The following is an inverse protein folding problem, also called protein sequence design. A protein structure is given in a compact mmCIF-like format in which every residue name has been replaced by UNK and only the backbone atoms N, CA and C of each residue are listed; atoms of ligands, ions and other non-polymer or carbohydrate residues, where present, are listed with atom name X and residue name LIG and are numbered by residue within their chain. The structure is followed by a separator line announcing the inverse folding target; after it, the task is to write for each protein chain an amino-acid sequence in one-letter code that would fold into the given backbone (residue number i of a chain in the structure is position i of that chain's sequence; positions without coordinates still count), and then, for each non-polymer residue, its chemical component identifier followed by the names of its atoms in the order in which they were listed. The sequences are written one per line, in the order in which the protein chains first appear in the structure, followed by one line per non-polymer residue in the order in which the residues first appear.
data_IF_963695275163
#
_entry.id   IF_963695275163
#
_cell.length_a   1.000
_cell.length_b   1.000
_cell.length_c   1.000
_cell.angle_alpha   90.00
_cell.angle_beta   90.00
_cell.angle_gamma   90.00
#
_symmetry.space_group_name_H-M   'P 1'
#
loop_
_entity.id
_entity.type
_entity.pdbx_description
1 polymer ?
#
# COMPACT_ATOMS: atom_id res chain seq x y z
N UNK A 1 -32.72 -26.55 23.62
CA UNK A 1 -32.56 -25.28 22.82
C UNK A 1 -32.49 -23.97 23.69
N UNK A 2 -31.59 -24.06 24.28
CA UNK A 2 -31.08 -23.44 25.60
C UNK A 2 -30.47 -21.75 25.25
N UNK A 3 -30.21 -21.76 24.04
CA UNK A 3 -29.22 -20.17 23.33
C UNK A 3 -30.35 -19.50 22.71
N UNK A 4 -32.05 -20.14 22.61
CA UNK A 4 -32.66 -19.53 21.81
C UNK A 4 -33.43 -17.86 22.86
N UNK A 5 -33.21 -18.37 23.99
CA UNK A 5 -33.49 -17.02 24.80
C UNK A 5 -32.93 -16.31 25.05
N UNK A 6 -31.47 -16.17 24.51
CA UNK A 6 -30.38 -15.14 24.98
C UNK A 6 -30.23 -14.39 23.46
N UNK A 7 -30.47 -15.18 22.20
CA UNK A 7 -29.81 -15.42 20.98
C UNK A 7 -30.01 -13.77 20.08
N UNK A 8 -31.53 -13.25 20.83
CA UNK A 8 -31.84 -11.64 20.16
C UNK A 8 -30.87 -10.72 20.55
N UNK A 9 -29.90 -10.91 21.49
CA UNK A 9 -28.82 -10.10 21.82
C UNK A 9 -27.84 -9.43 20.56
N UNK A 10 -27.67 -10.89 19.80
CA UNK A 10 -27.48 -10.16 18.10
C UNK A 10 -27.50 -9.73 17.52
N UNK A 11 -28.81 -9.32 17.41
CA UNK A 11 -29.83 -8.11 16.33
C UNK A 11 -29.29 -6.95 16.87
N UNK A 12 -28.40 -6.70 18.18
CA UNK A 12 -27.95 -5.49 18.43
C UNK A 12 -26.41 -5.00 17.53
N UNK A 13 -25.83 -6.09 17.06
CA UNK A 13 -24.98 -5.97 15.89
C UNK A 13 -25.03 -4.58 15.17
N UNK A 14 -24.58 -4.25 15.18
CA UNK A 14 -24.69 -2.90 13.83
C UNK A 14 -23.90 -3.62 12.28
N UNK A 15 -24.64 -3.84 10.76
CA UNK A 15 -23.81 -4.28 10.25
C UNK A 15 -22.95 -2.97 9.95
N UNK A 16 -21.82 -3.36 9.10
CA UNK A 16 -20.62 -2.44 9.22
C UNK A 16 -20.17 -2.65 7.48
N UNK A 17 -20.95 -2.73 6.39
CA UNK A 17 -20.30 -3.20 4.98
C UNK A 17 -19.96 -2.15 4.56
N UNK A 18 -18.32 -2.14 3.89
CA UNK A 18 -17.95 -0.63 3.04
C UNK A 18 -18.90 -1.13 1.82
N UNK A 19 -18.85 0.18 0.98
CA UNK A 19 -19.35 0.14 0.05
C UNK A 19 -19.05 -0.36 -1.43
N UNK A 20 -19.37 -0.92 -2.30
CA UNK A 20 -18.79 -1.42 -3.56
C UNK A 20 -18.36 -0.91 -4.28
N UNK A 21 -17.10 -1.54 -5.01
CA UNK A 21 -16.35 -1.13 -6.20
C UNK A 21 -15.57 0.53 -5.61
N UNK A 22 -15.18 0.22 -4.15
CA UNK A 22 -14.36 1.15 -4.38
C UNK A 22 -13.21 0.62 -3.84
N UNK A 23 -12.20 1.60 -3.62
CA UNK A 23 -10.80 0.98 -2.78
C UNK A 23 -10.68 1.31 -1.48
N UNK A 24 -10.64 0.53 -0.96
CA UNK A 24 -10.42 0.28 0.72
C UNK A 24 -8.79 0.16 1.24
N UNK A 25 -8.49 1.45 2.03
CA UNK A 25 -7.37 1.57 2.72
C UNK A 25 -7.49 1.75 4.11
N UNK A 26 -6.83 0.51 4.88
CA UNK A 26 -6.34 0.24 6.24
C UNK A 26 -5.19 1.19 6.51
N UNK A 27 -5.16 2.00 7.22
CA UNK A 27 -3.76 2.54 8.23
C UNK A 27 -4.02 2.25 9.11
N UNK A 28 -2.60 1.65 9.70
CA UNK A 28 -2.23 1.75 11.14
C UNK A 28 -1.52 2.50 11.52
N UNK A 29 -1.76 2.71 12.89
CA UNK A 29 -0.61 4.08 13.05
C UNK A 29 -0.48 3.63 14.56
N UNK A 30 1.01 3.76 15.08
CA UNK A 30 1.74 3.10 16.38
C UNK A 30 1.34 3.83 17.29
N UNK A 31 0.17 3.21 18.45
CA UNK A 31 -0.57 4.09 19.61
C UNK A 31 1.11 4.40 20.92
N UNK A 32 1.09 5.65 20.63
CA UNK A 32 2.31 6.59 21.83
C UNK A 32 3.15 5.98 21.12
N UNK A 33 3.66 5.83 20.20
CA UNK A 33 5.14 5.08 19.52
C UNK A 33 6.33 6.37 20.16
N UNK A 34 5.93 7.51 20.34
CA UNK A 34 6.97 8.61 20.65
C UNK A 34 7.52 8.05 22.02
N UNK A 35 6.71 7.60 22.82
CA UNK A 35 6.96 6.70 24.53
C UNK A 35 7.93 5.70 24.09
N UNK A 36 7.37 5.31 23.46
CA UNK A 36 7.77 3.47 22.98
C UNK A 36 9.09 3.24 22.79
N UNK A 37 9.33 4.36 21.54
CA UNK A 37 10.74 4.53 20.82
C UNK A 37 11.76 5.20 21.92
N UNK A 38 11.60 5.79 22.61
CA UNK A 38 11.81 6.44 23.80
C UNK A 38 13.08 5.38 24.87
N UNK A 39 11.83 4.86 25.31
CA UNK A 39 12.03 3.32 26.01
C UNK A 39 13.00 2.79 25.49
N UNK A 40 12.79 2.14 24.33
CA UNK A 40 13.91 0.85 23.51
C UNK A 40 15.15 1.65 22.64
N UNK A 41 15.55 2.74 23.22
CA UNK A 41 16.42 3.63 22.80
C UNK A 41 16.91 3.47 20.72
N UNK A 42 15.36 3.52 20.51
CA UNK A 42 15.63 4.32 19.39
C UNK A 42 16.39 5.47 18.54
N UNK A 43 17.20 5.01 17.69
CA UNK A 43 18.35 6.13 16.81
C UNK A 43 16.85 6.99 16.59
N UNK A 44 18.09 8.76 16.71
CA UNK A 44 17.21 9.60 15.87
C UNK A 44 17.93 10.01 14.92
N UNK A 45 17.60 10.99 13.54
CA UNK A 45 15.60 11.00 13.81
C UNK A 45 15.24 9.95 13.42
N UNK A 46 16.38 8.51 12.44
CA UNK A 46 15.28 7.18 12.13
C UNK A 46 16.44 6.00 12.84
N UNK A 47 15.60 5.27 13.72
CA UNK A 47 16.00 4.13 13.49
C UNK A 47 15.90 2.84 12.16
N UNK A 48 16.50 2.30 11.80
CA UNK A 48 16.71 1.23 10.47
C UNK A 48 16.18 -0.25 10.93
N UNK A 49 16.45 -0.43 12.54
CA UNK A 49 16.13 -1.47 12.59
C UNK A 49 14.47 -1.66 13.14
N UNK A 50 13.93 -0.77 13.35
CA UNK A 50 12.71 -0.40 13.50
C UNK A 50 11.78 -0.02 12.18
N UNK A 51 12.31 0.67 11.47
CA UNK A 51 11.64 0.66 9.96
C UNK A 51 11.89 -0.68 9.20
N UNK A 52 12.98 -1.44 9.34
CA UNK A 52 13.06 -2.79 8.57
C UNK A 52 12.06 -3.91 9.37
N UNK A 53 11.75 -4.14 10.50
CA UNK A 53 10.76 -4.63 11.49
C UNK A 53 9.21 -3.81 11.07
N UNK A 54 9.32 -3.02 11.10
CA UNK A 54 7.47 -2.69 10.56
C UNK A 54 7.44 -2.76 8.65
N UNK A 55 8.28 -2.71 8.29
CA UNK A 55 8.81 -3.54 6.95
C UNK A 55 7.97 -5.29 6.64
N UNK A 56 8.92 -6.20 7.69
CA UNK A 56 8.53 -7.33 7.67
C UNK A 56 7.33 -7.82 8.30
N UNK A 57 6.79 -6.80 9.24
CA UNK A 57 5.44 -7.29 9.73
C UNK A 57 4.18 -6.38 8.51
N UNK A 58 4.79 -5.67 7.36
CA UNK A 58 3.83 -5.66 6.30
C UNK A 58 3.92 -6.74 5.41
N UNK A 59 5.04 -6.48 4.73
CA UNK A 59 5.76 -8.01 4.11
C UNK A 59 4.61 -8.93 4.72
N UNK A 60 4.44 -9.52 5.79
CA UNK A 60 3.94 -10.57 6.27
C UNK A 60 2.71 -10.46 5.80
N UNK A 61 1.76 -9.38 6.42
CA UNK A 61 0.36 -9.37 5.85
C UNK A 61 0.08 -8.89 4.19
N UNK A 62 0.80 -8.46 3.74
CA UNK A 62 0.57 -8.66 2.13
C UNK A 62 1.00 -9.59 1.85
N UNK A 63 1.71 -10.42 2.20
CA UNK A 63 1.71 -12.17 1.66
C UNK A 63 0.69 -13.24 2.06
N UNK A 64 0.07 -12.88 3.11
CA UNK A 64 -0.90 -13.62 3.82
C UNK A 64 -2.18 -13.14 3.37
N UNK A 65 -2.63 -11.87 2.98
CA UNK A 65 -3.76 -11.37 2.76
C UNK A 65 -3.64 -10.77 1.19
N UNK A 66 -3.80 -11.96 0.19
CA UNK A 66 -3.70 -11.38 -1.50
C UNK A 66 -4.69 -10.47 -2.03
N UNK A 67 -5.82 -9.86 -1.32
CA UNK A 67 -6.65 -8.68 -1.74
C UNK A 67 -5.57 -7.31 -1.35
N UNK A 68 -4.95 -7.96 -0.29
CA UNK A 68 -3.90 -6.27 -0.70
C UNK A 68 -3.06 -6.27 -1.23
N UNK A 69 -3.17 -5.50 -2.28
CA UNK A 69 -2.54 -4.90 -3.19
C UNK A 69 -1.17 -4.14 -3.33
N UNK A 70 -1.32 -3.43 -2.31
CA UNK A 70 0.02 -2.64 -2.33
C UNK A 70 -0.27 -2.59 -1.10
N UNK A 71 1.00 -1.79 -0.22
CA UNK A 71 0.89 -0.90 1.13
C UNK A 71 2.50 -0.43 1.01
N UNK A 72 1.87 0.94 1.69
CA UNK A 72 3.00 2.14 1.88
C UNK A 72 3.03 2.56 3.45
N UNK A 73 4.77 2.19 4.02
CA UNK A 73 4.93 2.30 5.34
C UNK A 73 5.87 3.73 5.35
N UNK A 74 5.50 4.41 6.51
CA UNK A 74 6.48 5.92 6.45
C UNK A 74 6.25 5.81 8.75
N UNK A 75 7.77 5.96 9.27
CA UNK A 75 8.13 6.39 10.38
C UNK A 75 6.71 5.01 11.30
N UNK A 76 5.65 5.40 11.76
CA UNK A 76 5.20 4.01 13.01
C UNK A 76 3.61 3.94 12.29
N UNK A 77 3.61 4.77 11.04
CA UNK A 77 2.03 4.17 10.22
C UNK A 77 2.75 3.15 9.09
N UNK A 78 1.78 2.50 8.84
CA UNK A 78 1.54 1.68 7.56
C UNK A 78 0.20 1.54 6.95
N UNK A 79 -0.28 1.70 6.12
CA UNK A 79 -1.36 1.83 4.75
C UNK A 79 -1.54 0.50 3.55
N UNK A 80 -2.32 0.01 4.03
CA UNK A 80 -2.67 -1.35 3.31
C UNK A 80 -4.01 -1.12 2.05
N UNK A 81 -3.54 -0.86 1.06
CA UNK A 81 -4.98 -1.19 -0.34
C UNK A 81 -5.36 -2.18 -0.53
N UNK A 82 -6.39 -2.29 -0.71
CA UNK A 82 -7.24 -3.50 -1.24
C UNK A 82 -8.05 -3.50 -2.11
N UNK A 83 -8.08 -4.01 -3.04
CA UNK A 83 -8.55 -4.17 -4.55
C UNK A 83 -9.90 -3.47 -4.67
N UNK A 84 -10.62 -2.91 -5.16
CA UNK A 84 -12.30 -2.49 -5.20
C UNK A 84 -13.02 -3.84 -5.42
N UNK A 85 -13.16 -4.71 -5.90
CA UNK A 85 -13.26 -5.78 -5.92
C UNK A 85 -13.48 -6.58 -4.59
N UNK A 86 -12.78 -6.35 -3.74
CA UNK A 86 -12.19 -7.52 -2.98
C UNK A 86 -13.50 -7.48 -1.66
N UNK A 87 -13.79 -8.81 -1.67
CA UNK A 87 -15.62 -9.40 -1.11
C UNK A 87 -14.42 -10.36 0.65
N UNK A 88 -13.18 -10.09 0.63
CA UNK A 88 -12.58 -10.60 2.12
C UNK A 88 -13.85 -9.96 3.25
N UNK A 89 -14.22 -11.45 4.05
CA UNK A 89 -14.97 -10.70 4.86
C UNK A 89 -16.44 -10.15 4.81
N UNK A 90 -17.05 -10.50 3.41
CA UNK A 90 -17.90 -9.51 2.94
C UNK A 90 -17.73 -8.07 2.73
N UNK A 91 -16.67 -7.57 3.02
CA UNK A 91 -16.22 -5.91 3.07
C UNK A 91 -16.72 -5.65 4.33
N UNK A 92 -17.10 -6.16 5.76
CA UNK A 92 -16.97 -5.61 6.81
C UNK A 92 -15.88 -5.04 7.21
N UNK A 93 -16.32 -3.94 7.59
CA UNK A 93 -14.97 -3.28 8.12
C UNK A 93 -14.16 -3.60 9.33
N UNK A 94 -15.06 -3.78 10.47
CA UNK A 94 -14.50 -4.48 11.89
C UNK A 94 -13.63 -5.67 11.53
N UNK A 95 -14.28 -6.47 10.22
CA UNK A 95 -13.09 -7.80 10.30
C UNK A 95 -11.99 -7.25 9.54
N UNK A 96 -12.28 -6.85 8.33
CA UNK A 96 -11.05 -6.32 7.67
C UNK A 96 -9.83 -5.47 9.08
N UNK A 97 -10.23 -4.40 9.32
CA UNK A 97 -9.47 -3.53 10.27
C UNK A 97 -9.07 -4.46 11.39
N UNK A 98 -9.88 -4.68 12.09
CA UNK A 98 -9.02 -6.12 13.30
C UNK A 98 -8.33 -6.88 12.67
N UNK A 99 -8.48 -7.47 11.71
CA UNK A 99 -7.44 -8.89 11.05
C UNK A 99 -5.98 -7.81 10.72
N UNK A 100 -6.06 -6.96 9.80
CA UNK A 100 -5.16 -6.11 9.33
C UNK A 100 -4.18 -6.06 11.07
N UNK A 101 -4.94 -5.22 11.82
CA UNK A 101 -4.32 -4.40 13.19
C UNK A 101 -3.66 -5.91 13.92
N UNK A 102 -4.01 -6.67 13.73
CA UNK A 102 -3.72 -8.36 15.04
C UNK A 102 -2.98 -9.10 14.55
N UNK A 103 -3.18 -9.28 12.69
CA UNK A 103 -2.22 -9.95 12.22
C UNK A 103 -0.79 -8.70 12.04
N UNK A 104 -0.78 -7.56 12.13
CA UNK A 104 0.53 -6.45 12.07
C UNK A 104 0.75 -6.29 13.42
N UNK A 105 0.20 -6.69 14.80
CA UNK A 105 0.62 -6.27 15.61
C UNK A 105 1.45 -7.43 16.31
N UNK A 106 0.79 -8.81 16.04
CA UNK A 106 1.50 -10.00 15.95
C UNK A 106 2.71 -10.26 15.65
N UNK A 107 2.81 -10.09 14.28
CA UNK A 107 4.33 -9.86 13.70
C UNK A 107 5.43 -9.04 14.42
N UNK A 108 4.85 -8.26 14.68
CA UNK A 108 5.89 -7.11 15.26
C UNK A 108 6.20 -7.48 16.40
N UNK A 109 5.22 -8.14 17.46
CA UNK A 109 6.29 -8.64 18.60
C UNK A 109 6.78 -10.15 18.31
N UNK A 110 6.43 -11.11 17.49
CA UNK A 110 6.94 -12.18 17.27
C UNK A 110 8.39 -11.90 16.80
N UNK A 111 8.88 -10.83 15.66
CA UNK A 111 9.93 -10.25 14.58
C UNK A 111 11.04 -9.42 15.29
N UNK A 112 10.12 -8.71 16.55
CA UNK A 112 11.17 -8.32 17.50
C UNK A 112 12.57 -8.38 17.48
N UNK A 113 12.66 -9.65 18.40
CA UNK A 113 14.00 -10.23 18.60
C UNK A 113 15.20 -10.30 17.45
N UNK A 114 14.46 -10.25 15.97
CA UNK A 114 15.36 -10.40 14.48
C UNK A 114 16.45 -8.86 14.94
N UNK A 115 14.86 -7.88 14.83
CA UNK A 115 15.51 -6.73 15.52
C UNK A 115 16.17 -5.77 15.92
N UNK A 116 15.87 -6.48 16.63
CA UNK A 116 16.28 -5.63 18.51
C UNK A 116 17.24 -7.01 19.38
N UNK A 117 18.10 -7.45 18.47
CA UNK A 117 18.67 -9.10 19.19
C UNK A 117 19.10 -8.40 20.78
N UNK A 118 19.53 -7.46 21.13
CA UNK A 118 19.92 -6.31 21.98
C UNK A 118 19.31 -6.41 23.24
N UNK A 119 17.90 -5.84 22.65
CA UNK A 119 16.93 -4.89 23.59
C UNK A 119 15.91 -5.84 23.52
N UNK A 120 15.61 -5.95 24.70
CA UNK A 120 14.23 -6.84 25.00
C UNK A 120 13.03 -5.93 25.23
N UNK A 121 11.66 -6.79 24.39
CA UNK A 121 10.64 -5.81 24.45
C UNK A 121 10.26 -6.02 25.78
N UNK A 122 9.39 -4.55 26.04
CA UNK A 122 9.04 -4.49 27.22
C UNK A 122 7.33 -3.73 27.97
N UNK A 123 6.85 -4.27 28.30
CA UNK A 123 5.53 -3.25 28.96
C UNK A 123 5.46 -2.00 29.43
N UNK A 124 4.62 -1.37 28.70
CA UNK A 124 2.94 -1.77 27.71
C UNK A 124 3.88 -2.36 26.97
N UNK A 125 3.19 -3.40 25.55
CA UNK A 125 3.83 -4.05 24.68
C UNK A 125 3.20 -2.76 23.55
N UNK A 126 3.99 -2.84 22.29
CA UNK A 126 3.45 -2.05 20.87
C UNK A 126 1.72 -2.37 20.72
N UNK A 127 1.12 -1.25 20.31
CA UNK A 127 -0.29 -2.26 19.99
C UNK A 127 -0.58 -0.73 18.36
N UNK A 128 -1.11 -0.92 17.74
CA UNK A 128 -1.42 -0.34 16.97
C UNK A 128 -3.17 0.22 16.61
N UNK A 129 -3.40 1.23 16.37
CA UNK A 129 -4.97 1.43 15.95
C UNK A 129 -5.17 1.14 14.48
N UNK A 130 -6.04 1.25 13.71
CA UNK A 130 -6.15 0.94 12.28
C UNK A 130 -8.08 1.85 12.38
N UNK A 131 -8.35 2.21 10.76
CA UNK A 131 -8.98 2.73 10.39
C UNK A 131 -9.45 2.74 8.87
N UNK A 132 -10.26 2.69 8.59
CA UNK A 132 -10.51 2.30 6.82
C UNK A 132 -11.22 3.24 6.39
N UNK A 133 -10.65 3.79 4.78
CA UNK A 133 -11.01 5.06 4.32
C UNK A 133 -11.14 4.18 2.60
N UNK A 134 -12.47 4.81 2.55
CA UNK A 134 -12.72 4.35 0.95
C UNK A 134 -12.34 5.50 0.19
N UNK A 135 -11.84 5.37 -0.85
CA UNK A 135 -11.26 5.82 -2.25
C UNK A 135 -12.44 5.44 -3.50
N UNK A 136 -13.24 6.73 -3.99
CA UNK A 136 -14.41 6.14 -4.85
C UNK A 136 -13.76 5.75 -6.57
N UNK A 137 -12.48 6.82 -6.53
CA UNK A 137 -11.33 6.48 -7.48
C UNK A 137 -10.39 6.26 -7.80
N UNK A 138 -9.46 5.79 -8.76
CA UNK A 138 -8.19 5.50 -8.86
C UNK A 138 -6.81 7.16 -8.29
N UNK A 139 -7.58 7.66 -9.28
CA UNK A 139 -6.86 9.08 -8.84
C UNK A 139 -6.91 9.55 -7.28
N UNK A 140 -8.07 9.56 -6.70
CA UNK A 140 -8.27 10.02 -5.24
C UNK A 140 -7.61 9.13 -4.32
N UNK A 141 -7.37 7.65 -4.55
CA UNK A 141 -6.52 6.66 -4.35
C UNK A 141 -4.84 6.61 -4.41
N UNK A 142 -4.09 7.43 -5.45
CA UNK A 142 -3.09 8.12 -6.12
C UNK A 142 -2.60 9.15 -5.54
N UNK A 143 -3.54 10.24 -5.03
CA UNK A 143 -3.70 11.52 -3.70
C UNK A 143 -3.18 11.57 -2.79
N UNK A 144 -4.02 9.82 -2.29
CA UNK A 144 -3.80 9.66 -0.82
C UNK A 144 -2.61 9.41 -0.86
N UNK A 145 -2.18 8.25 -1.31
CA UNK A 145 -0.46 7.64 -1.51
C UNK A 145 0.50 9.13 -1.26
N UNK A 146 0.10 10.05 -2.64
CA UNK A 146 1.09 10.78 -2.93
C UNK A 146 0.96 11.55 -1.54
N UNK A 147 -0.05 12.05 -0.87
CA UNK A 147 0.03 13.06 0.18
C UNK A 147 1.13 12.44 1.58
N UNK A 148 0.56 10.98 1.57
CA UNK A 148 1.34 10.35 2.48
C UNK A 148 2.78 10.62 2.43
N UNK A 149 3.44 10.30 1.25
CA UNK A 149 4.87 10.31 0.51
C UNK A 149 5.64 11.55 0.88
N UNK A 150 4.68 12.75 0.39
CA UNK A 150 5.12 14.46 0.56
C UNK A 150 5.23 14.44 2.03
N UNK A 151 4.18 13.93 3.13
CA UNK A 151 4.38 14.27 4.22
C UNK A 151 5.66 13.65 5.10
N UNK A 152 6.07 11.94 4.51
CA UNK A 152 7.08 11.32 4.61
C UNK A 152 8.65 12.45 4.82
N UNK A 153 8.70 13.17 3.32
CA UNK A 153 9.46 13.81 2.80
C UNK A 153 10.02 15.02 3.78
N UNK A 154 8.78 15.62 4.13
CA UNK A 154 8.50 16.73 5.32
C UNK A 154 9.07 16.66 6.32
N UNK A 155 8.64 15.15 7.10
CA UNK A 155 8.75 14.94 8.57
C UNK A 155 9.71 14.56 8.64
N UNK A 156 10.39 14.00 7.26
CA UNK A 156 11.79 13.39 7.50
C UNK A 156 12.88 14.18 7.40
N UNK A 157 12.52 15.50 6.81
CA UNK A 157 14.05 16.45 6.36
C UNK A 157 13.71 17.50 7.86
N UNK A 158 12.45 17.71 8.35
CA UNK A 158 12.26 18.10 9.45
C UNK A 158 12.78 17.52 10.64
N UNK A 159 12.96 16.38 10.73
CA UNK A 159 13.48 15.79 12.31
C UNK A 159 14.74 15.58 11.70
N UNK A 160 15.45 15.50 10.62
CA UNK A 160 16.86 15.29 10.26
C UNK A 160 17.44 16.25 10.99
N UNK A 161 17.09 17.62 10.43
CA UNK A 161 17.72 19.02 11.31
C UNK A 161 17.57 18.89 12.69
N UNK A 162 15.87 18.40 13.09
CA UNK A 162 15.86 18.85 14.49
C UNK A 162 17.06 18.08 15.41
N UNK A 163 16.84 16.66 14.75
CA UNK A 163 17.83 15.65 15.79
C UNK A 163 19.33 16.17 15.61
N UNK A 164 19.65 16.46 14.08
CA UNK A 164 21.47 17.03 14.35
C UNK A 164 21.41 18.60 15.25
N UNK A 165 20.66 19.17 14.87
CA UNK A 165 20.97 20.46 15.90
C UNK A 165 20.82 19.81 17.22
N UNK A 166 20.48 18.87 17.82
CA UNK A 166 20.65 18.50 19.60
C UNK A 166 22.10 18.00 19.45
N UNK A 167 21.93 16.53 18.56
CA UNK A 167 22.76 15.64 18.67
C UNK A 167 24.57 16.12 18.27
N UNK A 168 24.44 16.89 17.65
CA UNK A 168 25.90 17.52 16.72
C UNK A 168 25.93 19.25 17.12
N UNK A 169 24.64 19.87 17.14
CA UNK A 169 24.66 21.07 17.61
C UNK A 169 24.61 21.63 19.11
N UNK A 170 25.21 20.85 19.65
CA UNK A 170 24.46 20.95 20.99
C UNK A 170 23.49 21.55 22.10
N UNK A 171 22.39 21.93 21.10
CA UNK A 171 20.92 22.41 20.91
C UNK A 171 20.07 21.51 21.89
N UNK A 172 19.06 22.57 23.24
CA UNK A 172 17.92 21.98 23.78
C UNK A 172 17.25 22.15 22.83
N UNK A 173 16.10 20.47 22.80
CA UNK A 173 14.60 20.67 22.15
C UNK A 173 14.14 21.92 21.65
N UNK A 174 13.76 22.78 22.78
CA UNK A 174 13.20 24.11 22.82
C UNK A 174 13.97 24.83 21.98
N UNK A 175 15.23 25.16 21.98
CA UNK A 175 15.87 25.92 20.60
C UNK A 175 16.06 25.54 18.97
N UNK A 176 16.17 24.16 18.91
CA UNK A 176 15.89 23.64 17.66
C UNK A 176 14.70 23.70 17.40
N UNK A 177 13.67 23.54 17.74
CA UNK A 177 12.32 23.78 17.59
C UNK A 177 11.96 25.48 17.01
N UNK A 178 12.88 26.18 17.55
CA UNK A 178 12.63 27.64 17.92
C UNK A 178 13.61 28.09 16.35
N UNK A 179 14.69 27.50 16.16
CA UNK A 179 15.68 27.68 15.11
C UNK A 179 14.94 26.89 13.80
N UNK A 180 14.13 26.47 14.28
CA UNK A 180 13.70 25.72 12.73
C UNK A 180 11.59 26.47 12.54
N UNK A 181 11.48 27.29 13.55
CA UNK A 181 10.02 27.93 13.17
C UNK A 181 10.32 28.87 11.90
N UNK A 182 9.51 28.17 11.11
CA UNK A 182 8.77 29.23 9.73
C UNK A 182 9.97 28.95 8.72
N UNK A 183 10.84 27.86 9.10
CA UNK A 183 12.08 27.45 8.24
C UNK A 183 10.85 27.24 6.62
N UNK A 184 11.64 27.33 5.54
CA UNK A 184 11.12 26.22 4.36
C UNK A 184 12.34 24.95 4.28
N UNK A 185 12.10 24.53 3.17
CA UNK A 185 12.89 23.72 3.38
C UNK A 185 14.10 23.77 2.49
N UNK A 186 14.64 24.53 2.18
CA UNK A 186 15.68 25.13 1.64
C UNK A 186 16.59 25.72 2.65
N UNK A 187 16.27 26.53 3.67
CA UNK A 187 16.46 27.08 5.02
C UNK A 187 17.33 25.58 5.72
N UNK A 188 16.30 24.37 5.95
CA UNK A 188 16.84 23.10 6.43
C UNK A 188 17.81 22.17 5.54
N UNK A 189 18.00 22.61 4.31
CA UNK A 189 19.32 21.91 3.49
C UNK A 189 20.18 22.94 3.97
N UNK A 190 20.22 23.67 3.90
CA UNK A 190 21.69 24.86 4.46
C UNK A 190 21.83 24.72 5.90
N UNK A 191 21.03 24.28 6.58
CA UNK A 191 21.54 23.95 8.07
C UNK A 191 22.30 23.00 7.79
N UNK A 192 21.50 21.73 7.16
CA UNK A 192 22.42 20.43 7.60
C UNK A 192 23.48 20.73 6.60
N UNK A 193 23.92 21.23 5.62
CA UNK A 193 24.67 20.93 4.49
C UNK A 193 26.09 22.22 5.64
N UNK A 194 25.77 23.19 5.85
CA UNK A 194 26.67 24.47 5.96
C UNK A 194 27.03 23.87 7.59
N UNK A 195 26.38 23.62 8.33
CA UNK A 195 26.79 23.07 10.13
C UNK A 195 27.29 21.66 10.16
N UNK A 196 26.56 21.30 9.59
CA UNK A 196 26.71 19.56 10.12
C UNK A 196 27.79 18.78 9.12
N UNK A 197 27.51 19.57 7.57
CA UNK A 197 28.23 18.76 6.16
C UNK A 197 27.46 17.36 5.83
N UNK A 198 26.13 17.64 5.56
CA UNK A 198 24.89 16.38 5.48
C UNK A 198 24.33 16.69 4.72
N UNK A 199 24.79 15.96 3.34
CA UNK A 199 23.56 16.10 2.14
C UNK A 199 22.51 15.29 2.07
N UNK A 200 21.45 16.23 2.50
CA UNK A 200 20.37 15.86 2.85
C UNK A 200 19.63 14.24 1.63
N UNK A 201 19.68 14.91 0.12
CA UNK A 201 20.04 13.60 -1.34
C UNK A 201 20.98 12.30 -0.78
N UNK A 202 21.82 12.62 -0.16
CA UNK A 202 22.60 11.25 0.37
C UNK A 202 21.97 10.66 1.78
N UNK A 203 21.08 10.92 2.43
CA UNK A 203 19.87 10.23 3.27
C UNK A 203 19.54 8.63 2.53
N UNK A 204 19.49 7.50 3.23
CA UNK A 204 18.97 6.41 2.66
C UNK A 204 17.60 7.00 2.44
N UNK A 205 17.23 6.16 0.76
CA UNK A 205 15.72 6.26 0.34
C UNK A 205 14.87 5.91 1.28
N UNK A 206 14.77 5.07 2.05
CA UNK A 206 13.87 4.13 3.27
C UNK A 206 13.61 5.45 3.87
N UNK A 207 14.52 6.43 4.25
CA UNK A 207 13.99 7.25 5.57
C UNK A 207 13.22 8.68 4.26
N UNK A 208 13.87 8.47 3.52
CA UNK A 208 13.20 9.96 2.54
C UNK A 208 11.84 10.11 1.70
N UNK A 209 11.81 8.50 1.48
CA UNK A 209 11.11 7.81 0.35
C UNK A 209 9.61 6.86 0.92
N UNK A 210 9.95 6.59 2.44
CA UNK A 210 9.42 5.24 2.62
C UNK A 210 9.51 3.81 1.79
N UNK A 211 8.57 2.97 2.16
CA UNK A 211 8.65 1.65 1.95
C UNK A 211 7.40 1.54 0.81
N UNK A 212 7.12 1.01 0.38
CA UNK A 212 6.65 0.55 -0.89
C UNK A 212 6.30 -0.94 -1.29
N UNK A 213 5.26 -2.00 -0.51
CA UNK A 213 5.31 -3.15 -0.90
C UNK A 213 4.24 -3.71 -1.56
N UNK A 214 4.48 -4.42 -2.67
CA UNK A 214 3.58 -4.68 -3.56
C UNK A 214 4.01 -6.61 -3.66
N UNK A 215 3.08 -7.12 -5.03
CA UNK A 215 3.61 -7.91 -5.23
C UNK A 215 3.83 -8.04 -7.10
N UNK A 216 5.31 -7.99 -7.19
CA UNK A 216 6.20 -7.74 -8.37
C UNK A 216 5.58 -9.48 -9.32
N UNK A 217 4.88 -9.06 -10.75
CA UNK A 217 4.73 -10.41 -11.29
C UNK A 217 5.82 -10.06 -12.84
N UNK A 218 6.22 -11.16 -12.79
CA UNK A 218 6.89 -11.88 -13.62
C UNK A 218 6.25 -11.23 -15.06
N UNK A 219 7.02 -9.96 -15.83
CA UNK A 219 6.97 -9.70 -17.11
C UNK A 219 7.45 -10.73 -18.42
N UNK A 220 6.54 -12.17 -17.89
CA UNK A 220 7.08 -13.12 -19.07
C UNK A 220 6.82 -11.84 -20.37
N UNK A 221 7.29 -12.05 -21.00
CA UNK A 221 7.31 -11.50 -23.22
C UNK A 221 6.66 -12.93 -23.28
N UNK A 222 5.29 -12.26 -23.98
CA UNK A 222 4.33 -12.91 -24.24
C UNK A 222 4.46 -14.38 -25.55
N UNK A 223 5.51 -15.08 -25.08
CA UNK A 223 5.22 -16.12 -25.68
C UNK A 223 4.31 -16.27 -26.42
N UNK A 224 4.42 -16.64 -27.71
CA UNK A 224 3.31 -17.35 -28.72
C UNK A 224 3.13 -18.11 -28.72
N UNK A 225 2.36 -18.86 -27.65
CA UNK A 225 1.98 -20.13 -27.42
C UNK A 225 0.97 -20.49 -28.11
N UNK A 226 1.31 -21.07 -29.51
CA UNK A 226 0.64 -21.96 -30.65
C UNK A 226 -0.79 -21.47 -30.21
N UNK A 227 -1.87 -20.97 -30.97
CA UNK A 227 -3.32 -21.55 -31.48
C UNK A 227 -3.44 -22.64 -31.83
N UNK A 228 -3.60 -23.81 -30.70
CA UNK A 228 -3.90 -25.02 -31.36
C UNK A 228 -5.11 -24.48 -32.40
N UNK A 229 -5.12 -25.60 -33.56
CA UNK A 229 -6.33 -25.14 -34.37
C UNK A 229 -7.31 -25.82 -34.00
N UNK A 230 -8.51 -25.41 -33.22
CA UNK A 230 -9.75 -25.81 -33.70
C UNK A 230 -10.26 -26.25 -34.67
N UNK A 231 -10.47 -27.77 -34.91
CA UNK A 231 -11.13 -27.94 -35.52
C UNK A 231 -13.13 -27.50 -35.47
N UNK A 232 -13.64 -26.56 -36.11
CA UNK A 232 -14.71 -26.25 -36.24
C UNK A 232 -14.51 -26.07 -37.86
N UNK A 233 -15.16 -26.70 -38.39
CA UNK A 233 -15.52 -27.03 -40.02
C UNK A 233 -17.10 -26.31 -40.30
N UNK A 234 -17.13 -24.98 -40.72
CA UNK A 234 -18.45 -24.23 -41.21
C UNK A 234 -18.73 -24.78 -42.44
N UNK A 235 -19.91 -25.84 -42.38
CA UNK A 235 -20.59 -26.12 -43.73
C UNK A 235 -21.34 -25.30 -44.34
N UNK A 236 -20.99 -25.21 -46.04
CA UNK A 236 -21.58 -24.25 -46.64
C UNK A 236 -23.11 -24.05 -46.86
N UNK A 237 -23.39 -22.70 -46.62
CA UNK A 237 -24.50 -21.90 -47.33
C UNK A 237 -24.41 -21.57 -48.56
N UNK A 238 -25.87 -21.54 -49.65
CA UNK A 238 -25.47 -22.00 -50.94
C UNK A 238 -25.30 -20.09 -51.65
N UNK A 239 -25.30 -20.00 -52.86
CA UNK A 239 -25.03 -18.99 -53.49
C UNK A 239 -26.40 -18.58 -54.01
N UNK A 240 -25.96 -16.75 -54.43
CA UNK A 240 -27.31 -16.35 -54.85
C UNK A 240 -26.70 -14.76 -54.60
N UNK A 241 -27.10 -14.25 -55.95
CA UNK A 241 -26.43 -12.82 -56.51
C UNK A 241 -26.90 -11.89 -56.70
N UNK A 242 -26.11 -10.77 -57.11
CA UNK A 242 -26.30 -9.26 -57.42
C UNK A 242 -26.85 -8.47 -56.30
N UNK A 243 -26.33 -7.43 -56.09
CA UNK A 243 -26.09 -6.08 -57.53
C UNK A 243 -25.12 -5.40 -56.77
N UNK A 244 -24.11 -4.64 -56.98
CA UNK A 244 -23.71 -3.19 -56.96
C UNK A 244 -24.10 -2.00 -57.47
N UNK A 245 -24.43 -1.45 -55.65
CA UNK A 245 -24.26 0.10 -55.79
C UNK A 245 -23.96 0.64 -54.69
N UNK A 246 -23.50 1.80 -54.64
CA UNK A 246 -22.88 2.82 -53.04
C UNK A 246 -21.64 2.05 -52.71
N UNK A 247 -20.57 2.87 -53.20
CA UNK A 247 -19.69 3.36 -52.85
C UNK A 247 -20.08 4.61 -52.36
N UNK A 248 -20.16 5.08 -51.12
CA UNK A 248 -19.83 6.76 -50.76
C UNK A 248 -21.29 6.66 -49.03
N UNK A 249 -20.13 6.49 -48.22
CA UNK A 249 -20.89 7.32 -46.72
C UNK A 249 -19.87 6.70 -45.78
N UNK A 250 -19.10 7.49 -45.73
CA UNK A 250 -17.60 7.59 -44.58
C UNK A 250 -18.11 8.72 -43.59
N UNK A 251 -18.95 8.21 -42.50
CA UNK A 251 -19.17 9.17 -40.70
C UNK A 251 -19.20 7.82 -39.52
N UNK A 252 -18.26 8.56 -39.44
CA UNK A 252 -17.51 8.11 -37.77
C UNK A 252 -18.79 7.12 -36.92
N UNK A 253 -18.68 5.53 -36.97
CA UNK A 253 -19.30 5.01 -35.40
C UNK A 253 -17.82 4.26 -35.02
N UNK A 254 -17.66 5.46 -33.39
CA UNK A 254 -17.33 5.04 -32.38
C UNK A 254 -17.54 3.57 -31.68
N UNK A 255 -16.70 2.45 -32.22
CA UNK A 255 -17.14 1.46 -31.73
C UNK A 255 -17.10 1.50 -29.77
N UNK A 256 -17.78 0.88 -29.78
CA UNK A 256 -18.26 0.25 -28.18
C UNK A 256 -17.07 0.08 -27.72
N UNK A 257 -16.70 0.29 -26.42
CA UNK A 257 -15.29 -0.42 -25.93
C UNK A 257 -16.57 -1.79 -25.15
N UNK A 258 -15.56 -2.68 -25.50
CA UNK A 258 -16.20 -3.73 -24.76
C UNK A 258 -16.02 -4.24 -24.00
N UNK A 259 -17.53 -4.47 -23.05
CA UNK A 259 -17.60 -4.94 -21.76
C UNK A 259 -16.96 -5.87 -21.55
N UNK A 260 -15.67 -5.63 -20.01
CA UNK A 260 -15.36 -6.06 -19.58
C UNK A 260 -15.63 -7.77 -19.29
N UNK A 261 -15.54 -8.98 -19.97
CA UNK A 261 -15.65 -10.02 -19.95
C UNK A 261 -15.82 -10.57 -18.64
N UNK A 262 -16.68 -10.73 -17.88
CA UNK A 262 -16.30 -11.95 -16.44
C UNK A 262 -15.56 -12.81 -16.64
N UNK A 263 -14.42 -13.34 -16.07
CA UNK A 263 -13.73 -14.79 -15.59
C UNK A 263 -14.49 -15.59 -15.46
N UNK A 264 -14.40 -16.52 -15.80
CA UNK A 264 -15.06 -17.83 -15.41
C UNK A 264 -14.22 -18.15 -14.06
N UNK A 265 -15.13 -19.33 -13.15
CA UNK A 265 -14.73 -19.71 -12.16
C UNK A 265 -13.48 -20.50 -12.38
N UNK A 266 -13.22 -20.67 -13.24
CA UNK A 266 -11.44 -21.28 -13.16
C UNK A 266 -10.57 -20.06 -13.32
N UNK A 267 -10.68 -19.53 -13.70
CA UNK A 267 -9.47 -18.20 -14.34
C UNK A 267 -9.90 -17.49 -13.25
N UNK A 268 -10.85 -17.14 -12.61
CA UNK A 268 -10.66 -16.24 -10.65
C UNK A 268 -9.41 -17.33 -10.10
N UNK A 269 -9.86 -18.29 -9.98
CA UNK A 269 -9.00 -19.25 -9.15
C UNK A 269 -7.57 -19.55 -10.00
N UNK A 270 -7.38 -19.42 -11.34
CA UNK A 270 -6.25 -19.57 -11.52
C UNK A 270 -5.19 -18.04 -11.27
N UNK A 271 -6.10 -17.49 -11.56
CA UNK A 271 -5.38 -15.36 -10.90
C UNK A 271 -5.22 -15.26 -9.76
N UNK A 272 -5.89 -15.64 -8.66
CA UNK A 272 -6.13 -15.97 -7.48
C UNK A 272 -4.36 -16.74 -6.90
N UNK A 273 -4.48 -17.90 -7.89
CA UNK A 273 -3.23 -18.83 -7.54
C UNK A 273 -1.79 -18.02 -8.28
N UNK A 274 -2.18 -17.06 -9.01
CA UNK A 274 -0.88 -16.40 -9.24
C UNK A 274 -0.57 -15.65 -8.72
N UNK A 275 -1.65 -14.69 -7.97
CA UNK A 275 -1.33 -13.60 -6.73
C UNK A 275 -0.86 -14.22 -5.41
N UNK A 276 -1.22 -15.39 -5.50
CA UNK A 276 -0.53 -15.97 -4.08
C UNK A 276 0.69 -16.67 -4.56
N UNK A 277 1.01 -16.42 -5.65
CA UNK A 277 2.71 -17.39 -6.29
C UNK A 277 3.45 -16.01 -6.04
N UNK A 278 3.09 -14.61 -6.66
CA UNK A 278 3.61 -13.31 -6.75
C UNK A 278 4.56 -13.57 -5.79
N UNK A 279 5.87 -12.64 -6.32
CA UNK A 279 6.80 -12.76 -5.22
C UNK A 279 6.22 -11.16 -4.39
N UNK A 280 6.34 -10.96 -3.24
CA UNK A 280 6.43 -9.91 -2.37
C UNK A 280 7.36 -9.54 -2.34
N UNK A 281 7.24 -7.78 -2.71
CA UNK A 281 9.12 -7.20 -2.73
C UNK A 281 8.84 -5.58 -2.09
N UNK A 282 9.61 -5.14 -1.78
CA UNK A 282 10.19 -3.96 -0.95
C UNK A 282 10.81 -3.08 -1.92
N UNK A 283 10.47 -2.03 -2.09
CA UNK A 283 10.83 -0.93 -2.74
C UNK A 283 11.09 0.68 -2.21
N UNK A 284 11.82 1.40 -2.18
CA UNK A 284 12.18 2.75 -1.75
C UNK A 284 11.88 3.33 -2.80
N UNK A 285 10.89 3.93 -3.18
CA UNK A 285 10.51 4.36 -5.05
C UNK A 285 9.58 5.78 -4.79
N UNK A 286 9.92 6.84 -5.48
CA UNK A 286 8.71 7.75 -5.64
C UNK A 286 7.29 7.32 -6.41
N UNK A 287 6.61 7.33 -5.97
CA UNK A 287 5.13 6.99 -6.11
C UNK A 287 4.36 8.14 -6.44
N UNK A 288 4.69 9.48 -5.99
CA UNK A 288 4.00 10.51 -6.65
C UNK A 288 3.83 10.86 -8.49
N UNK A 289 5.15 10.42 -8.81
CA UNK A 289 5.57 10.68 -10.53
C UNK A 289 4.07 9.48 -11.01
N UNK A 290 3.84 9.16 -12.17
CA UNK A 290 3.06 8.89 -13.08
C UNK A 290 3.77 7.54 -13.26
N UNK A 291 5.13 7.37 -13.07
CA UNK A 291 6.28 6.40 -14.17
C UNK A 291 6.20 5.27 -13.42
N UNK A 292 6.37 5.36 -11.73
CA UNK A 292 6.00 4.21 -11.00
C UNK A 292 4.53 3.28 -11.31
N UNK A 293 3.73 4.10 -11.44
CA UNK A 293 2.13 3.48 -11.73
C UNK A 293 2.37 2.77 -13.45
N UNK A 294 2.50 3.48 -14.44
CA UNK A 294 2.94 3.04 -15.53
C UNK A 294 3.70 1.77 -15.44
N UNK A 295 4.74 1.68 -14.83
CA UNK A 295 5.36 0.61 -14.97
C UNK A 295 4.80 -0.65 -14.39
N UNK A 296 3.80 -0.38 -13.52
CA UNK A 296 3.36 -1.23 -12.48
C UNK A 296 1.45 -1.39 -12.48
N UNK A 297 1.06 -1.28 -13.99
CA UNK A 297 -0.37 -1.13 -14.37
C UNK A 297 -1.01 -2.20 -13.33
N UNK A 298 -1.06 -3.49 -13.31
CA UNK A 298 -1.25 -4.40 -12.03
C UNK A 298 -1.93 -4.03 -10.88
N UNK A 299 -1.22 -3.02 -10.15
CA UNK A 299 -1.05 -2.78 -8.69
C UNK A 299 -2.43 -1.53 -9.00
N UNK A 300 -3.01 -0.74 -10.01
CA UNK A 300 -4.12 -0.24 -10.05
C UNK A 300 -5.30 -0.80 -10.67
N UNK A 301 -5.54 -2.08 -11.26
CA UNK A 301 -6.04 -2.63 -12.34
C UNK A 301 -6.20 -1.47 -13.84
N UNK A 302 -6.84 -2.62 -14.60
CA UNK A 302 -7.21 -2.07 -15.56
C UNK A 302 -8.49 -1.14 -15.68
#
# INVERSE_FOLDING_TARGET
MANSQYGYVKSFETPDRLLPNTWIVIRLDGRGFHKFTARHGFEKPNDKRALDLMNACAEAVVTDLPDVIFAYGVSDEYSFVLKRECELFERRESKLVTTIVSHFTAHYIYLWPQYFPSTTLTMPLPTFDGRAVLYPSTENLRDYLSWRQVDAHINNLYNTTFWMLILRGGRTEKEAERELQGTVSGDKNEILFSQFGINYNNEPEIFKKGSCIYREYETSPPTVDAVEPSNDVPEPLPKSAATKKAILARKSAIAPKAAPKELSKSQLARQRKREMKAKVVVRYVDIIKDEFWEQRTWILGN
#
